data_IF_370258560403
#
_entry.id   IF_370258560403
#
_cell.length_a   1.000
_cell.length_b   1.000
_cell.length_c   1.000
_cell.angle_alpha   90.00
_cell.angle_beta   90.00
_cell.angle_gamma   90.00
#
_symmetry.space_group_name_H-M   'P 1'
#
loop_
_entity.id
_entity.type
_entity.pdbx_description
1 polymer ?
#
# COMPACT_ATOMS: atom_id res chain seq x y z
N UNK A 1 -0.23 22.44 18.65
CA UNK A 1 -0.47 21.24 17.84
C UNK A 1 -1.39 20.95 17.59
N UNK A 2 -0.96 20.65 15.52
CA UNK A 2 -2.24 20.49 14.67
C UNK A 2 -3.12 19.03 14.17
N UNK A 3 -3.81 19.03 15.10
CA UNK A 3 -4.23 17.79 15.31
C UNK A 3 -5.14 17.69 13.84
N UNK A 4 -5.56 18.69 12.94
CA UNK A 4 -6.09 18.19 11.80
C UNK A 4 -4.96 18.08 10.95
N UNK A 5 -4.35 18.63 10.82
CA UNK A 5 -3.40 18.53 9.39
C UNK A 5 -2.42 16.83 10.04
N UNK A 6 -2.60 16.51 11.20
CA UNK A 6 -1.93 15.60 11.41
C UNK A 6 -3.59 14.28 10.82
N UNK A 7 -4.30 14.70 11.10
CA UNK A 7 -5.46 13.59 10.93
C UNK A 7 -5.45 13.26 9.23
N UNK A 8 -6.03 14.59 8.53
CA UNK A 8 -5.57 14.54 6.82
C UNK A 8 -5.10 14.04 6.49
N UNK A 9 -3.32 14.25 6.64
CA UNK A 9 -2.30 14.43 5.70
C UNK A 9 -1.95 12.98 5.42
N UNK A 10 -2.14 11.93 6.23
CA UNK A 10 -2.06 10.39 5.85
C UNK A 10 -3.62 9.76 5.12
N UNK A 11 -4.29 10.68 5.55
CA UNK A 11 -5.79 10.57 4.86
C UNK A 11 -5.61 10.60 3.47
N UNK A 12 -5.25 12.19 3.18
CA UNK A 12 -5.09 12.26 1.51
C UNK A 12 -4.33 11.60 0.95
N UNK A 13 -3.42 11.29 1.39
CA UNK A 13 -2.00 10.77 0.93
C UNK A 13 -2.43 9.66 0.44
N UNK A 14 -3.27 8.72 1.57
CA UNK A 14 -3.56 7.08 1.12
C UNK A 14 -4.66 7.32 0.31
N UNK A 15 -5.77 8.03 0.13
CA UNK A 15 -6.52 8.04 -0.36
C UNK A 15 -6.13 8.19 -1.93
N UNK A 16 -5.32 8.77 -2.49
CA UNK A 16 -4.70 8.79 -3.46
C UNK A 16 -3.74 7.97 -4.09
N UNK A 17 -2.85 7.46 -3.45
CA UNK A 17 -2.40 6.20 -3.76
C UNK A 17 -3.53 4.90 -3.74
N UNK A 18 -4.54 4.39 -2.92
CA UNK A 18 -5.40 3.87 -3.14
C UNK A 18 -5.95 3.91 -4.54
N UNK A 19 -6.64 4.93 -4.67
CA UNK A 19 -7.23 5.32 -6.34
C UNK A 19 -6.05 5.53 -7.31
N UNK A 20 -4.63 5.50 -7.36
CA UNK A 20 -4.12 4.76 -8.18
C UNK A 20 -4.28 3.44 -8.67
N UNK A 21 -3.96 2.76 -7.51
CA UNK A 21 -3.73 1.10 -7.54
C UNK A 21 -4.99 0.83 -7.69
N UNK A 22 -6.14 1.36 -7.59
CA UNK A 22 -7.57 0.60 -7.68
C UNK A 22 -7.55 1.19 -9.07
N UNK A 23 -7.59 2.08 -9.60
CA UNK A 23 -8.12 2.48 -11.11
C UNK A 23 -6.72 2.07 -12.06
N UNK A 24 -5.69 1.37 -11.40
CA UNK A 24 -4.56 0.41 -12.09
C UNK A 24 -5.11 -0.76 -12.26
N UNK A 25 -5.43 -1.06 -11.38
CA UNK A 25 -6.59 -2.70 -11.45
C UNK A 25 -7.81 -2.59 -12.27
N UNK A 26 -8.81 -1.70 -12.34
CA UNK A 26 -9.87 -1.75 -12.84
C UNK A 26 -9.75 -1.53 -14.59
N UNK A 27 -8.17 -0.81 -14.88
CA UNK A 27 -8.18 -0.47 -16.18
C UNK A 27 -7.13 -1.17 -16.76
N UNK A 28 -7.20 -2.31 -16.06
CA UNK A 28 -5.98 -3.64 -16.11
C UNK A 28 -4.71 -4.04 -16.20
N UNK A 29 -4.27 -3.18 -15.56
CA UNK A 29 -2.65 -2.95 -15.39
C UNK A 29 -2.20 -3.70 -14.74
N UNK A 30 -2.82 -4.31 -13.58
CA UNK A 30 -2.55 -5.26 -12.43
C UNK A 30 -4.07 -5.93 -12.25
N UNK A 31 -3.40 -6.79 -11.79
CA UNK A 31 -4.43 -8.02 -11.42
C UNK A 31 -4.42 -7.58 -9.78
N UNK A 32 -3.58 -7.16 -9.14
CA UNK A 32 -3.59 -6.79 -7.46
C UNK A 32 -4.61 -5.90 -7.13
N UNK A 33 -5.75 -6.51 -6.46
CA UNK A 33 -6.58 -5.91 -5.80
C UNK A 33 -6.44 -5.78 -3.79
N UNK A 34 -5.32 -5.08 -4.16
CA UNK A 34 -5.05 -4.85 -2.86
C UNK A 34 -5.98 -4.75 -1.68
N UNK A 35 -6.83 -3.80 -1.71
CA UNK A 35 -8.18 -3.67 -0.90
C UNK A 35 -8.97 -5.21 -0.56
N UNK A 36 -9.20 -5.72 -1.81
CA UNK A 36 -9.73 -7.22 -1.23
C UNK A 36 -8.77 -7.94 -0.72
N UNK A 37 -7.59 -8.23 -1.47
CA UNK A 37 -6.35 -8.98 -0.56
C UNK A 37 -6.77 -8.44 1.04
N UNK A 38 -6.17 -7.19 1.13
CA UNK A 38 -6.63 -6.82 2.84
C UNK A 38 -7.97 -7.33 3.45
N UNK A 39 -8.97 -6.76 2.94
CA UNK A 39 -10.52 -7.28 3.10
C UNK A 39 -10.63 -8.57 3.71
N UNK A 40 -9.54 -9.57 2.47
CA UNK A 40 -10.08 -11.29 2.85
C UNK A 40 -9.02 -11.92 4.10
N UNK A 41 -8.34 -10.71 4.96
CA UNK A 41 -7.75 -11.21 6.06
C UNK A 41 -9.11 -11.02 7.36
N UNK A 42 -10.06 -10.40 7.22
CA UNK A 42 -10.97 -9.93 8.09
C UNK A 42 -12.25 -10.69 7.60
N UNK A 43 -12.76 -10.91 5.93
CA UNK A 43 -14.40 -11.53 5.69
C UNK A 43 -13.78 -12.45 4.62
N UNK A 44 -14.77 -13.67 4.61
CA UNK A 44 -14.19 -14.79 3.86
C UNK A 44 -15.34 -14.03 2.35
N UNK A 45 -15.97 -13.07 2.37
CA UNK A 45 -16.64 -12.59 1.31
C UNK A 45 -16.08 -12.08 0.54
N UNK A 46 -15.87 -12.35 -0.87
CA UNK A 46 -15.17 -11.34 -1.86
C UNK A 46 -16.09 -10.52 -2.54
N UNK A 47 -17.26 -10.05 -2.23
CA UNK A 47 -17.99 -8.84 -2.62
C UNK A 47 -17.92 -7.93 -1.31
N UNK A 48 -17.33 -8.25 -0.20
CA UNK A 48 -17.91 -7.47 0.96
C UNK A 48 -16.28 -7.05 1.46
N UNK A 49 -15.12 -7.97 0.82
CA UNK A 49 -13.81 -7.44 1.36
C UNK A 49 -13.76 -6.26 0.90
N UNK A 50 -13.52 -5.53 0.14
CA UNK A 50 -12.99 -4.52 -0.43
C UNK A 50 -13.31 -3.04 0.64
N UNK A 51 -14.44 -2.96 1.06
CA UNK A 51 -14.50 -1.80 2.46
C UNK A 51 -13.62 -2.29 3.12
N UNK A 52 -13.84 -3.31 4.10
CA UNK A 52 -12.70 -3.15 5.22
C UNK A 52 -11.34 -3.26 4.72
N UNK A 53 -10.87 -3.80 3.53
CA UNK A 53 -9.50 -3.51 3.23
C UNK A 53 -8.88 -1.97 2.79
N UNK A 54 -9.66 -1.32 2.49
CA UNK A 54 -9.52 0.15 1.91
C UNK A 54 -9.42 0.85 3.63
N UNK A 55 -10.42 0.65 4.73
CA UNK A 55 -10.59 0.87 5.92
C UNK A 55 -9.05 0.17 6.14
N UNK A 56 -8.25 -0.98 6.62
CA UNK A 56 -7.31 -1.02 6.43
C UNK A 56 -6.25 -0.30 6.27
N UNK A 57 -6.32 -0.56 4.82
CA UNK A 57 -5.29 0.62 3.95
C UNK A 57 -4.60 1.70 4.55
N UNK A 58 -6.14 2.51 4.69
CA UNK A 58 -6.31 3.74 5.14
C UNK A 58 -5.45 3.89 6.69
N UNK A 59 -5.74 3.22 7.61
CA UNK A 59 -5.25 2.82 8.52
C UNK A 59 -3.60 2.72 8.68
N UNK A 60 -3.35 1.80 7.97
CA UNK A 60 -1.97 1.53 7.64
C UNK A 60 -1.29 2.97 6.81
N UNK A 61 -1.85 3.49 6.19
CA UNK A 61 -1.47 4.67 5.18
C UNK A 61 -1.07 5.71 6.19
N UNK A 62 -2.14 5.77 7.20
CA UNK A 62 -1.67 6.91 8.61
C UNK A 62 -0.80 6.23 9.53
N UNK A 63 -0.19 5.34 9.64
CA UNK A 63 0.68 4.55 10.25
C UNK A 63 2.27 4.86 9.64
N UNK A 64 2.16 4.88 8.27
CA UNK A 64 3.44 4.93 7.45
C UNK A 64 3.58 6.62 7.48
N UNK A 65 2.55 7.59 7.35
CA UNK A 65 2.86 9.16 7.16
C UNK A 65 2.95 9.51 8.92
N UNK A 66 3.03 8.84 9.89
CA UNK A 66 3.78 9.39 10.80
C UNK A 66 4.93 9.13 11.10
N UNK A 67 5.30 7.95 10.60
CA UNK A 67 6.86 7.80 10.37
C UNK A 67 7.50 8.38 9.47
N UNK A 68 6.86 9.12 8.40
CA UNK A 68 7.33 10.29 7.48
C UNK A 68 7.60 11.38 8.46
N UNK A 69 6.39 11.32 8.97
CA UNK A 69 6.81 13.01 9.70
C UNK A 69 7.61 12.93 10.61
N UNK A 70 7.98 11.53 11.77
CA UNK A 70 9.33 11.93 11.86
C UNK A 70 10.43 11.96 11.52
N UNK A 71 10.60 11.33 10.51
CA UNK A 71 11.65 11.93 9.30
C UNK A 71 12.18 13.19 9.04
N UNK A 72 10.72 13.67 8.20
CA UNK A 72 10.76 15.07 8.17
C UNK A 72 11.29 15.88 9.42
N UNK A 73 10.97 15.81 10.71
CA UNK A 73 10.85 16.05 11.84
C UNK A 73 12.72 15.96 12.49
N UNK A 74 13.00 14.77 12.14
CA UNK A 74 14.39 14.46 12.32
C UNK A 74 15.61 14.89 11.43
N UNK A 75 15.06 15.53 9.56
CA UNK A 75 15.80 16.12 8.99
C UNK A 75 15.95 17.46 8.75
N UNK A 76 14.52 18.26 9.60
CA UNK A 76 14.25 19.37 10.12
C UNK A 76 13.88 20.20 8.77
N UNK A 77 13.42 19.46 7.78
CA UNK A 77 13.01 19.57 6.24
C UNK A 77 11.83 18.83 5.87
N UNK A 78 10.80 19.28 5.44
CA UNK A 78 9.79 18.50 4.24
C UNK A 78 9.93 19.04 2.92
N UNK A 79 9.13 18.29 2.12
CA UNK A 79 9.10 18.74 0.64
C UNK A 79 8.56 17.53 -0.09
N UNK A 80 7.96 18.21 -1.60
CA UNK A 80 7.58 16.80 -2.30
C UNK A 80 8.83 15.68 -3.32
N UNK A 81 9.88 16.63 -3.04
CA UNK A 81 10.88 15.62 -3.42
C UNK A 81 11.64 14.45 -2.71
N UNK A 82 11.70 15.37 -1.50
CA UNK A 82 11.95 14.40 -0.39
C UNK A 82 11.15 13.45 -0.11
N UNK A 83 9.85 13.65 -0.17
CA UNK A 83 8.81 12.71 0.23
C UNK A 83 8.65 11.72 -0.60
N UNK A 84 8.63 12.40 -2.00
CA UNK A 84 8.67 11.25 -2.84
C UNK A 84 9.88 10.16 -2.80
N UNK A 85 11.05 10.80 -2.55
CA UNK A 85 12.37 9.42 -2.30
C UNK A 85 12.08 8.77 -1.59
N UNK A 86 11.32 9.12 -0.21
CA UNK A 86 11.08 8.48 0.93
C UNK A 86 10.07 7.60 0.51
N UNK A 87 9.02 7.85 -0.62
CA UNK A 87 7.59 6.93 -1.15
C UNK A 87 8.46 6.01 -2.03
N UNK A 88 9.57 6.65 -2.78
CA UNK A 88 10.28 5.21 -3.49
C UNK A 88 10.46 4.18 -2.65
N UNK A 89 11.35 4.55 -1.67
CA UNK A 89 12.10 3.29 -0.86
C UNK A 89 10.52 2.82 -0.13
N UNK A 90 9.66 3.29 0.25
CA UNK A 90 8.74 2.46 0.89
C UNK A 90 8.03 1.76 0.08
N UNK A 91 8.10 1.99 -1.73
CA UNK A 91 7.24 0.83 -2.56
C UNK A 91 8.17 0.05 -2.65
N UNK A 92 9.31 0.06 -2.66
CA UNK A 92 10.30 -0.97 -2.77
C UNK A 92 10.14 -1.75 -1.35
N UNK A 93 10.09 -1.18 -0.36
CA UNK A 93 10.02 -2.56 0.98
C UNK A 93 8.71 -3.18 0.61
N UNK A 94 7.77 -2.08 0.29
CA UNK A 94 6.39 -3.21 0.21
C UNK A 94 6.46 -4.53 -0.90
N UNK A 95 7.41 -3.81 -1.89
CA UNK A 95 7.36 -4.78 -3.32
C UNK A 95 8.09 -6.12 -2.89
N UNK A 96 9.03 -5.47 -1.97
CA UNK A 96 10.21 -6.80 -1.16
C UNK A 96 10.14 -7.66 -0.09
N UNK A 97 9.26 -6.95 0.79
CA UNK A 97 9.50 -7.34 2.17
C UNK A 97 7.74 -7.41 2.57
N UNK A 98 7.05 -5.88 2.15
CA UNK A 98 5.81 -6.39 2.87
C UNK A 98 4.94 -7.58 2.01
N UNK A 99 4.54 -7.34 1.15
CA UNK A 99 3.72 -7.86 -0.43
C UNK A 99 4.18 -9.73 0.08
N UNK A 100 5.68 -9.87 -0.30
CA UNK A 100 5.77 -11.09 -0.10
C UNK A 100 5.73 -12.06 1.01
N UNK A 101 5.32 -10.99 2.32
CA UNK A 101 5.48 -11.94 3.45
C UNK A 101 3.59 -11.67 3.90
N UNK A 102 3.16 -11.39 3.47
CA UNK A 102 1.48 -11.51 3.28
C UNK A 102 1.23 -13.08 3.40
N UNK A 103 1.45 -14.45 2.60
CA UNK A 103 1.18 -15.63 2.71
C UNK A 103 1.73 -16.25 4.27
N UNK A 104 2.59 -15.15 5.09
CA UNK A 104 2.98 -15.83 6.71
C UNK A 104 1.68 -15.71 7.13
N UNK A 105 1.22 -14.42 6.91
CA UNK A 105 0.10 -14.07 7.94
C UNK A 105 -1.44 -14.44 7.57
N UNK A 106 -2.02 -14.41 6.17
CA UNK A 106 -2.80 -14.01 5.35
C UNK A 106 -3.74 -15.36 5.63
N UNK A 107 -4.26 -15.62 5.83
CA UNK A 107 -5.46 -16.96 6.32
C UNK A 107 -5.86 -17.71 4.47
N UNK A 108 -5.98 -16.64 3.61
CA UNK A 108 -6.76 -17.15 2.59
C UNK A 108 -5.79 -17.07 1.56
N UNK A 109 -4.46 -16.98 1.43
CA UNK A 109 -3.49 -16.83 0.56
C UNK A 109 -2.79 -17.76 0.50
N UNK A 110 -2.82 -18.21 -1.41
CA UNK A 110 -1.72 -19.57 -1.20
C UNK A 110 -0.07 -18.92 -0.33
N UNK A 111 0.85 -20.06 -0.31
CA UNK A 111 2.19 -19.81 -0.10
C UNK A 111 2.93 -20.47 -0.85
N UNK A 112 4.17 -19.75 -1.68
CA UNK A 112 4.95 -20.96 -2.32
C UNK A 112 5.94 -21.83 -1.40
N UNK A 113 5.75 -21.86 -0.06
CA UNK A 113 6.64 -22.81 0.54
C UNK A 113 5.82 -24.09 0.78
N UNK A 114 4.75 -24.33 1.11
CA UNK A 114 3.89 -24.88 1.12
C UNK A 114 3.36 -26.29 0.00
N UNK A 115 4.22 -25.59 -1.13
CA UNK A 115 3.55 -26.63 -2.72
C UNK A 115 2.10 -26.23 -3.24
N UNK A 116 1.57 -27.05 -3.87
CA UNK A 116 0.43 -26.66 -4.76
C UNK A 116 -0.29 -26.58 -4.11
N UNK A 117 -1.08 -25.37 -3.29
CA UNK A 117 -2.11 -24.96 -2.45
C UNK A 117 -3.37 -24.10 -3.04
N UNK A 118 -4.50 -25.13 -3.39
CA UNK A 118 -5.91 -23.87 -4.17
C UNK A 118 -6.14 -23.34 -2.65
N UNK A 119 -5.88 -22.26 -2.96
CA UNK A 119 -6.48 -20.74 -2.42
C UNK A 119 -7.15 -19.79 -2.82
N UNK A 120 -8.23 -18.58 -2.30
CA UNK A 120 -8.47 -17.55 -2.76
C UNK A 120 -7.40 -16.63 -3.78
N UNK A 121 -6.10 -16.36 -3.07
CA UNK A 121 -5.34 -15.59 -3.24
C UNK A 121 -4.33 -16.21 -3.88
N UNK A 122 -3.87 -16.08 -4.96
CA UNK A 122 -2.39 -16.73 -5.54
C UNK A 122 -1.59 -15.65 -4.59
N UNK A 123 -0.05 -16.50 -4.24
CA UNK A 123 1.14 -15.56 -3.85
C UNK A 123 1.60 -14.78 -4.75
N UNK A 124 2.31 -13.51 -3.58
CA UNK A 124 2.42 -12.45 -5.07
C UNK A 124 4.03 -13.00 -5.78
N UNK A 125 4.68 -13.72 -5.41
CA UNK A 125 6.17 -13.70 -6.04
C UNK A 125 6.81 -12.01 -5.47
N UNK A 126 7.82 -12.34 -5.57
CA UNK A 126 8.72 -10.91 -5.71
C UNK A 126 8.22 -10.15 -6.46
N UNK A 127 8.12 -8.89 -5.81
CA UNK A 127 7.44 -7.60 -6.60
C UNK A 127 6.23 -7.97 -6.99
N UNK A 128 5.59 -8.81 -6.58
CA UNK A 128 4.29 -9.20 -6.42
C UNK A 128 3.73 -9.00 -8.58
N UNK A 129 5.05 -10.20 -9.16
CA UNK A 129 4.91 -10.16 -10.14
C UNK A 129 3.95 -11.18 -10.62
N UNK A 130 3.51 -12.24 -9.51
CA UNK A 130 1.93 -12.98 -10.04
C UNK A 130 0.98 -12.01 -10.51
N UNK A 131 0.45 -10.93 -9.94
CA UNK A 131 -0.51 -10.10 -10.31
C UNK A 131 -0.16 -9.27 -11.13
N UNK A 132 0.99 -9.40 -12.23
CA UNK A 132 1.02 -8.79 -13.49
C UNK A 132 2.39 -8.06 -13.18
N UNK A 133 2.90 -7.79 -14.28
CA UNK A 133 4.37 -7.14 -14.85
C UNK A 133 4.44 -5.57 -14.32
N UNK A 134 3.46 -5.11 -14.53
CA UNK A 134 3.07 -3.73 -14.18
C UNK A 134 2.69 -3.43 -12.97
N UNK A 135 2.28 -4.30 -12.00
CA UNK A 135 2.22 -4.33 -10.67
C UNK A 135 3.35 -3.43 -10.32
N UNK A 136 4.57 -3.70 -10.65
CA UNK A 136 5.49 -2.98 -10.28
C UNK A 136 5.80 -1.72 -10.15
N UNK A 137 5.71 -1.21 -11.46
CA UNK A 137 5.30 0.40 -11.84
C UNK A 137 4.29 0.86 -10.89
N UNK A 138 3.20 0.27 -11.27
CA UNK A 138 2.17 0.84 -10.97
C UNK A 138 1.88 1.47 -8.99
N UNK A 139 2.80 0.32 -8.24
CA UNK A 139 2.54 0.51 -6.89
C UNK A 139 4.07 1.32 -6.74
N UNK A 140 5.11 1.20 -6.98
CA UNK A 140 6.17 2.69 -7.09
C UNK A 140 5.30 3.94 -7.84
N UNK A 141 4.36 4.02 -8.97
CA UNK A 141 3.94 5.21 -9.07
C UNK A 141 3.02 5.60 -7.65
N UNK A 142 2.46 5.00 -7.16
CA UNK A 142 1.24 5.27 -6.15
C UNK A 142 2.24 5.52 -5.18
N UNK A 143 3.27 4.84 -4.54
CA UNK A 143 4.16 5.41 -3.44
C UNK A 143 4.61 6.75 -3.49
N UNK A 144 5.47 7.11 -4.95
CA UNK A 144 6.31 8.39 -4.61
C UNK A 144 4.91 9.70 -4.79
N UNK A 145 3.83 9.21 -5.03
CA UNK A 145 2.81 9.92 -5.43
C UNK A 145 2.33 10.12 -3.93
N UNK A 146 1.76 8.97 -3.04
CA UNK A 146 1.97 9.40 -1.99
C UNK A 146 3.00 9.94 -0.95
N UNK A 147 4.33 9.57 -1.00
CA UNK A 147 5.25 10.65 -0.38
C UNK A 147 5.44 11.90 -1.11
N UNK A 148 5.33 12.41 -1.80
CA UNK A 148 4.80 13.54 -2.42
C UNK A 148 3.97 14.62 -1.68
N UNK A 149 2.84 13.77 -1.76
CA UNK A 149 1.90 14.63 -0.99
C UNK A 149 2.31 14.65 0.66
N UNK A 150 2.57 13.42 1.08
CA UNK A 150 3.14 13.96 2.29
C UNK A 150 3.78 15.28 2.69
N UNK A 151 5.22 14.71 1.74
CA UNK A 151 6.05 15.93 1.65
C UNK A 151 5.43 17.68 1.70
N UNK A 152 4.56 17.81 1.03
CA UNK A 152 4.04 19.02 1.11
C UNK A 152 2.93 19.14 1.81
N UNK A 153 2.39 18.46 2.47
CA UNK A 153 1.22 18.32 3.52
C UNK A 153 1.52 18.60 5.11
N UNK A 154 3.22 18.30 5.05
CA UNK A 154 4.01 17.84 6.54
C UNK A 154 3.46 19.02 7.63
N UNK A 155 2.49 18.57 8.57
CA UNK A 155 2.25 19.68 9.49
C UNK A 155 3.18 20.41 10.70
#
# INVERSE_FOLDING_TARGET
MDWQGWATFGFVATAVLTGILVTAQLAGHTRMDLPTMLGTMVTPSLDRARLPGIVIHAVMGQVFALFYGSAFALLGRSGPVLGASFGLVHGLIALTVLIPALPAIHPRMASERSGPELNVLEPPALFAQNYGRSTVIVTLVAHVAYGAILGLMHP
#
